data_IF_022407234184
#
_entry.id   IF_022407234184
#
_cell.length_a   1.000
_cell.length_b   1.000
_cell.length_c   1.000
_cell.angle_alpha   90.00
_cell.angle_beta   90.00
_cell.angle_gamma   90.00
#
_symmetry.space_group_name_H-M   'P 1'
#
loop_
_entity.id
_entity.type
_entity.pdbx_description
1 polymer ?
#
# COMPACT_ATOMS: atom_id res chain seq x y z
N UNK A 1 21.40 5.35 5.46
CA UNK A 1 21.18 3.88 4.82
C UNK A 1 19.83 2.81 5.47
N UNK A 2 19.33 3.27 6.49
CA UNK A 2 17.51 2.72 7.11
C UNK A 2 16.87 3.17 6.09
N UNK A 3 16.33 4.52 5.67
CA UNK A 3 15.07 4.57 4.67
C UNK A 3 15.25 3.41 3.36
N UNK A 4 16.60 3.24 2.70
CA UNK A 4 16.65 2.80 1.75
C UNK A 4 16.21 1.19 1.91
N UNK A 5 16.43 0.57 2.75
CA UNK A 5 15.87 -0.56 3.60
C UNK A 5 14.81 -1.20 3.35
N UNK A 6 14.42 0.19 4.54
CA UNK A 6 12.95 0.37 4.40
C UNK A 6 11.70 0.16 2.95
N UNK A 7 12.18 1.39 2.35
CA UNK A 7 11.42 1.45 1.19
C UNK A 7 12.02 0.10 0.23
N UNK A 8 12.85 -0.77 0.13
CA UNK A 8 13.35 -2.04 -0.38
C UNK A 8 12.70 -3.03 0.32
N UNK A 9 11.92 -2.91 1.40
CA UNK A 9 11.27 -3.97 2.23
C UNK A 9 9.96 -3.61 1.48
N UNK A 10 9.68 -2.79 1.76
CA UNK A 10 7.77 -2.58 1.41
C UNK A 10 7.90 -2.65 0.04
N UNK A 11 8.56 -2.48 -1.10
CA UNK A 11 8.59 -2.75 -2.05
C UNK A 11 8.32 -4.28 -2.54
N UNK A 12 9.19 -5.23 -1.36
CA UNK A 12 9.48 -6.83 -1.70
C UNK A 12 8.07 -7.28 -1.26
N UNK A 13 7.86 -6.48 0.07
CA UNK A 13 6.47 -7.34 0.43
C UNK A 13 4.80 -6.31 -0.02
N UNK A 14 5.03 -5.64 -0.71
CA UNK A 14 4.22 -5.33 -1.59
C UNK A 14 4.09 -6.35 -2.92
N UNK A 15 5.04 -6.58 -3.75
CA UNK A 15 5.29 -7.74 -4.52
C UNK A 15 4.77 -8.82 -4.20
N UNK A 16 5.02 -9.54 -2.27
CA UNK A 16 4.42 -10.60 -2.25
C UNK A 16 2.98 -10.53 -2.09
N UNK A 17 2.74 -9.39 -1.43
CA UNK A 17 0.91 -9.09 -1.73
C UNK A 17 0.01 -9.22 -2.15
N UNK A 18 0.63 -8.55 -3.65
CA UNK A 18 0.06 -8.87 -4.67
C UNK A 18 -0.02 -10.28 -5.17
N UNK A 19 0.71 -11.12 -4.69
CA UNK A 19 0.69 -12.68 -5.55
C UNK A 19 -0.16 -13.15 -5.41
N UNK A 20 -1.05 -14.12 -5.75
CA UNK A 20 -2.05 -14.62 -5.74
C UNK A 20 -2.20 -16.12 -5.11
N UNK A 21 -0.42 -16.50 -4.63
CA UNK A 21 -0.26 -17.35 -3.99
C UNK A 21 0.34 -17.27 -2.48
N UNK A 22 -0.17 -16.99 -2.15
CA UNK A 22 -0.11 -16.82 -0.51
C UNK A 22 -0.89 -17.37 0.26
N UNK A 23 -1.15 -18.08 1.41
CA UNK A 23 -1.99 -18.34 2.34
C UNK A 23 -2.63 -17.31 2.96
N UNK A 24 -3.47 -17.07 4.02
CA UNK A 24 -4.09 -16.48 4.56
C UNK A 24 -3.21 -16.27 6.01
N UNK A 25 -2.33 -16.62 6.49
CA UNK A 25 -1.28 -16.68 7.41
C UNK A 25 0.11 -16.39 7.33
N UNK A 26 0.35 -16.58 5.91
CA UNK A 26 1.51 -15.66 5.51
C UNK A 26 1.33 -14.42 4.82
N UNK A 27 -0.20 -14.20 4.19
CA UNK A 27 -0.27 -12.31 4.17
C UNK A 27 -0.84 -11.61 5.26
N UNK A 28 -0.96 -12.62 6.40
CA UNK A 28 -1.19 -11.56 7.26
C UNK A 28 -0.07 -11.02 8.43
N UNK A 29 0.99 -12.02 8.05
CA UNK A 29 2.47 -12.09 8.50
C UNK A 29 3.11 -10.74 7.71
N UNK A 30 3.27 -10.85 6.12
CA UNK A 30 4.09 -10.02 5.22
C UNK A 30 3.02 -8.62 5.63
N UNK A 31 2.33 -8.27 5.83
CA UNK A 31 1.12 -7.07 5.98
C UNK A 31 1.79 -6.80 7.10
N UNK A 32 1.47 -7.39 8.46
CA UNK A 32 2.45 -6.90 9.67
C UNK A 32 3.68 -6.26 9.39
N UNK A 33 4.73 -7.17 8.50
CA UNK A 33 5.93 -6.50 8.04
C UNK A 33 5.88 -4.88 6.91
N UNK A 34 5.09 -5.20 6.47
CA UNK A 34 5.11 -3.69 5.98
C UNK A 34 4.63 -2.77 6.81
N UNK A 35 3.56 -2.75 7.26
CA UNK A 35 3.08 -1.69 8.85
C UNK A 35 4.62 -0.94 9.30
N UNK A 36 5.38 -2.19 10.01
CA UNK A 36 6.61 -1.85 10.35
C UNK A 36 7.71 -1.16 9.93
N UNK A 37 7.58 -1.64 8.39
CA UNK A 37 8.09 -0.39 7.39
C UNK A 37 7.62 0.39 7.02
N UNK A 38 6.30 1.00 6.50
CA UNK A 38 5.73 2.00 6.55
C UNK A 38 6.06 2.65 7.75
N UNK A 39 5.76 2.50 9.25
CA UNK A 39 5.85 3.43 10.66
C UNK A 39 7.21 3.62 10.36
N UNK A 40 8.16 3.46 10.16
CA UNK A 40 9.56 3.89 9.76
C UNK A 40 9.57 4.88 9.19
N UNK A 41 9.02 5.33 8.26
CA UNK A 41 8.97 6.35 6.99
C UNK A 41 8.36 7.71 7.45
N UNK A 42 7.16 7.05 7.99
CA UNK A 42 5.60 7.95 8.17
C UNK A 42 5.96 9.08 8.30
N UNK A 43 7.14 9.39 9.48
CA UNK A 43 7.49 11.12 10.06
C UNK A 43 8.46 11.48 9.65
N UNK A 44 9.17 10.86 8.05
CA UNK A 44 10.00 11.91 7.48
C UNK A 44 9.28 11.86 5.83
N UNK A 45 8.80 13.83 6.29
CA UNK A 45 8.38 14.40 5.14
C UNK A 45 8.79 13.84 3.20
N UNK A 46 10.39 13.85 3.60
CA UNK A 46 11.48 13.38 2.47
C UNK A 46 10.73 11.83 1.89
N UNK A 47 10.06 11.44 2.35
CA UNK A 47 9.24 10.14 1.77
C UNK A 47 8.03 10.21 1.02
N UNK A 48 7.25 11.65 1.17
CA UNK A 48 6.28 12.08 0.56
C UNK A 48 6.03 11.38 -1.01
N UNK A 49 6.61 11.92 -1.69
CA UNK A 49 6.97 11.68 -3.33
C UNK A 49 6.87 9.69 -3.20
N UNK A 50 7.54 9.39 -2.44
CA UNK A 50 7.68 7.53 -2.14
C UNK A 50 6.32 7.52 -2.02
N UNK A 51 5.95 7.68 -0.93
CA UNK A 51 4.39 7.47 -0.45
C UNK A 51 3.42 7.86 -1.56
N UNK A 52 3.16 8.59 -2.69
CA UNK A 52 2.52 9.50 -3.41
C UNK A 52 2.55 8.38 -4.43
N UNK A 53 3.82 7.95 -5.09
CA UNK A 53 3.83 7.05 -6.19
C UNK A 53 3.51 5.42 -5.92
N UNK A 54 3.50 4.85 -4.44
CA UNK A 54 3.13 3.88 -4.02
C UNK A 54 1.49 3.72 -3.99
N UNK A 55 0.94 4.89 -3.39
CA UNK A 55 -0.58 5.14 -3.49
C UNK A 55 -1.04 5.21 -4.53
N UNK A 56 -0.65 6.02 -6.22
CA UNK A 56 -0.92 5.67 -7.02
C UNK A 56 -0.99 4.55 -8.42
N UNK A 57 0.20 3.41 -7.64
CA UNK A 57 0.45 2.25 -8.20
C UNK A 57 -0.71 1.57 -7.73
N UNK A 58 -0.66 1.61 -6.24
CA UNK A 58 -1.98 1.16 -5.59
C UNK A 58 -3.46 1.12 -6.14
N UNK A 59 -4.06 2.42 -6.92
CA UNK A 59 -5.04 3.20 -7.51
C UNK A 59 -5.22 2.25 -8.25
N UNK A 60 -4.36 2.13 -9.30
CA UNK A 60 -4.14 1.70 -10.55
C UNK A 60 -4.33 -0.21 -10.44
N UNK A 61 -3.90 -0.89 -9.25
CA UNK A 61 -3.82 -2.33 -8.95
C UNK A 61 -5.96 -2.51 -8.72
N UNK A 62 -6.02 -1.12 -8.29
CA UNK A 62 -7.67 -1.64 -7.70
C UNK A 62 -8.41 -1.61 -8.67
N UNK A 63 -8.49 -0.82 -9.89
CA UNK A 63 -8.86 -0.58 -10.79
C UNK A 63 -8.88 -1.67 -11.67
N UNK A 64 -7.33 -1.87 -11.82
CA UNK A 64 -7.72 -3.71 -12.61
C UNK A 64 -8.48 -4.42 -12.01
N UNK A 65 -8.13 -4.42 -10.52
CA UNK A 65 -8.77 -5.69 -10.43
C UNK A 65 -10.51 -5.80 -9.90
N UNK A 66 -10.86 -4.67 -10.04
CA UNK A 66 -12.27 -4.25 -10.28
C UNK A 66 -12.40 -4.19 -11.75
N UNK A 67 -12.14 -3.92 -12.66
CA UNK A 67 -11.97 -4.07 -13.64
C UNK A 67 -12.22 -5.72 -14.51
N UNK A 68 -11.27 -6.49 -13.71
CA UNK A 68 -11.06 -7.96 -14.09
C UNK A 68 -12.12 -8.55 -13.37
N UNK A 69 -12.55 -8.53 -12.38
CA UNK A 69 -13.84 -8.73 -11.77
C UNK A 69 -15.17 -8.48 -12.37
N UNK A 70 -15.31 -7.01 -13.05
CA UNK A 70 -16.35 -6.89 -13.56
C UNK A 70 -16.62 -7.62 -14.95
N UNK A 71 -15.25 -8.25 -15.43
CA UNK A 71 -15.42 -8.97 -17.06
C UNK A 71 -16.03 -10.50 -16.49
N UNK A 72 -15.87 -11.35 -15.53
CA UNK A 72 -16.40 -12.62 -14.95
C UNK A 72 -18.00 -12.74 -14.80
N UNK A 73 -18.62 -13.39 -15.50
CA UNK A 73 -19.74 -13.86 -15.01
C UNK A 73 -20.22 -14.02 -13.54
N UNK A 74 -21.26 -13.69 -13.07
CA UNK A 74 -21.75 -14.29 -11.30
C UNK A 74 -21.71 -15.56 -11.11
N UNK A 75 -21.25 -16.19 -10.05
CA UNK A 75 -21.00 -16.94 -9.63
C UNK A 75 -20.08 -18.39 -10.48
N UNK A 76 -19.52 -17.99 -11.20
CA UNK A 76 -18.08 -18.47 -11.40
C UNK A 76 -17.15 -18.43 -10.25
N UNK A 77 -15.92 -19.72 -10.32
CA UNK A 77 -15.09 -19.63 -9.72
C UNK A 77 -13.82 -18.63 -9.43
N UNK A 78 -13.83 -18.04 -11.12
CA UNK A 78 -13.47 -17.07 -11.44
C UNK A 78 -13.95 -15.63 -10.94
N UNK A 79 -15.19 -15.81 -10.54
CA UNK A 79 -15.45 -14.43 -10.12
C UNK A 79 -15.40 -14.27 -8.46
N UNK A 80 -15.41 -15.38 -7.91
CA UNK A 80 -15.06 -15.44 -6.64
C UNK A 80 -14.08 -15.40 -6.39
N UNK A 81 -12.81 -15.67 -6.86
CA UNK A 81 -10.81 -16.02 -7.18
C UNK A 81 -10.83 -14.29 -7.40
N UNK A 82 -11.80 -13.29 -8.07
CA UNK A 82 -11.20 -12.31 -8.47
C UNK A 82 -11.94 -10.74 -7.26
N UNK A 83 -12.84 -11.64 -7.29
CA UNK A 83 -13.43 -10.77 -6.13
C UNK A 83 -12.92 -10.78 -4.45
N UNK A 84 -11.95 -11.74 -4.10
CA UNK A 84 -11.25 -11.80 -3.12
C UNK A 84 -10.10 -11.69 -3.57
N UNK A 85 -9.50 -11.73 -4.60
CA UNK A 85 -8.33 -10.45 -5.03
C UNK A 85 -8.39 -8.78 -4.73
N UNK A 86 -9.76 -8.58 -5.30
CA UNK A 86 -9.86 -7.27 -5.01
C UNK A 86 -9.78 -6.62 -3.28
N UNK A 87 -10.51 -7.81 -3.07
CA UNK A 87 -11.20 -7.35 -1.22
C UNK A 87 -9.01 -6.92 -1.03
N UNK A 88 -8.51 -7.86 -1.41
CA UNK A 88 -6.45 -8.15 -1.18
C UNK A 88 -5.89 -7.04 -1.43
N UNK A 89 -6.57 -6.28 -2.49
CA UNK A 89 -5.74 -5.14 -3.40
C UNK A 89 -6.23 -3.66 -2.60
N UNK A 90 -7.91 -3.84 -2.27
CA UNK A 90 -8.14 -2.68 -1.65
C UNK A 90 -7.81 -2.57 -0.29
N UNK A 91 -8.07 -3.51 0.44
CA UNK A 91 -7.17 -3.29 1.76
C UNK A 91 -5.57 -2.77 1.69
N UNK A 92 -4.34 -3.64 0.88
CA UNK A 92 -3.43 -2.67 0.95
C UNK A 92 -3.14 -1.17 0.43
N UNK A 93 -4.11 -1.13 -0.86
CA UNK A 93 -4.57 0.54 -0.95
C UNK A 93 -4.99 1.20 0.03
N UNK A 94 -5.69 1.05 1.03
CA UNK A 94 -5.96 1.65 2.23
C UNK A 94 -4.81 1.97 2.99
N UNK A 95 -3.65 0.93 3.45
CA UNK A 95 -2.50 1.21 4.04
C UNK A 95 -1.67 2.45 2.77
N UNK A 96 -1.77 2.19 2.21
CA UNK A 96 -0.55 3.10 1.18
C UNK A 96 -1.26 4.37 1.01
N UNK A 97 -2.60 4.48 0.94
CA UNK A 97 -3.34 6.11 1.02
C UNK A 97 -3.34 6.80 2.60
N UNK A 98 -3.11 5.68 3.74
CA UNK A 98 -3.00 6.23 5.35
C UNK A 98 -1.10 6.74 5.45
N UNK A 99 -0.14 5.85 4.66
CA UNK A 99 0.88 6.28 4.71
C UNK A 99 0.96 7.67 4.27
N UNK A 100 0.22 8.03 2.89
CA UNK A 100 0.56 8.75 2.46
C UNK A 100 -0.01 10.49 2.94
N UNK A 101 -0.95 9.95 3.83
CA UNK A 101 -1.30 11.25 4.75
C UNK A 101 -0.58 11.67 5.81
N UNK A 102 0.18 10.59 6.17
CA UNK A 102 0.69 10.59 7.45
C UNK A 102 2.05 11.24 7.16
N UNK A 103 2.72 11.26 5.39
CA UNK A 103 3.83 11.81 5.37
C UNK A 103 3.61 13.42 4.59
N UNK A 104 2.07 13.60 4.59
CA UNK A 104 1.53 15.09 3.82
C UNK A 104 1.67 15.84 5.49
N UNK A 105 0.97 15.22 6.82
CA UNK A 105 1.09 15.95 7.51
C UNK A 105 1.88 16.10 8.12
N UNK A 106 3.11 15.25 8.45
CA UNK A 106 4.24 15.40 8.61
C UNK A 106 5.05 16.82 8.24
N UNK A 107 5.07 16.59 7.00
CA UNK A 107 5.07 18.41 6.46
C UNK A 107 4.82 19.37 6.25
N UNK A 108 3.28 18.85 6.71
CA UNK A 108 2.53 20.61 7.25
C UNK A 108 2.89 20.80 8.55
N UNK A 109 3.53 20.07 9.61
CA UNK A 109 3.99 20.30 11.17
C UNK A 109 5.62 21.08 10.42
N UNK A 110 6.19 20.39 10.00
CA UNK A 110 7.23 21.14 9.37
C UNK A 110 7.29 22.46 8.76
N UNK A 111 6.39 22.72 7.98
CA UNK A 111 6.87 24.16 7.55
C UNK A 111 5.96 25.25 8.33
N UNK A 112 5.06 24.61 8.86
CA UNK A 112 4.61 25.85 9.93
C UNK A 112 5.21 25.99 11.37
N UNK A 113 6.68 24.84 11.38
CA UNK A 113 7.38 25.50 12.80
C UNK A 113 8.59 26.35 11.69
N UNK A 114 9.12 26.52 10.37
CA UNK A 114 10.01 27.46 9.90
C UNK A 114 9.53 28.68 9.93
N UNK A 115 7.83 28.77 9.68
CA UNK A 115 7.23 29.68 9.64
C UNK A 115 7.00 30.91 10.69
N UNK A 116 8.02 30.51 11.70
CA UNK A 116 7.56 31.50 13.27
C UNK A 116 8.91 31.68 13.95
N UNK A 117 9.72 31.66 12.90
CA UNK A 117 11.12 32.53 12.82
C UNK A 117 11.48 34.16 12.02
#
# INVERSE_FOLDING_TARGET
MYRYVARANIDRYLSVLYSADITNYERQTVTKLLLGELDKLRHDPTQLEFAEKRAANGRERVNHARRLCASYALGTTEREESDRLLADVESLHILLDAFMAACTNSRGILARRFDRR
#
